data_IF_823755812468
#
_entry.id   IF_823755812468
#
_cell.length_a   1.000
_cell.length_b   1.000
_cell.length_c   1.000
_cell.angle_alpha   90.00
_cell.angle_beta   90.00
_cell.angle_gamma   90.00
#
_symmetry.space_group_name_H-M   'P 1'
#
loop_
_entity.id
_entity.type
_entity.pdbx_description
1 polymer ?
#
# COMPACT_ATOMS: atom_id res chain seq x y z
N UNK A 1 -1.70 -36.11 50.23
CA UNK A 1 -0.53 -34.55 50.62
C UNK A 1 -0.01 -34.73 49.30
N UNK A 2 0.50 -33.36 48.46
CA UNK A 2 -0.56 -32.36 48.11
C UNK A 2 0.73 -31.47 47.50
N UNK A 3 0.72 -31.46 46.08
CA UNK A 3 1.10 -30.35 45.28
C UNK A 3 -0.15 -29.34 44.80
N UNK A 4 -1.36 -29.69 44.95
CA UNK A 4 -2.50 -29.20 44.45
C UNK A 4 -2.60 -27.94 44.86
N UNK A 5 -1.88 -26.77 45.76
CA UNK A 5 -2.26 -25.91 45.82
C UNK A 5 -1.35 -24.65 45.65
N UNK A 6 -0.57 -24.81 44.60
CA UNK A 6 -0.10 -23.53 43.92
C UNK A 6 0.45 -23.26 42.32
N UNK A 7 -0.90 -23.75 41.91
CA UNK A 7 -1.19 -22.76 40.65
C UNK A 7 -2.64 -22.36 40.24
N UNK A 8 -3.05 -22.30 41.66
CA UNK A 8 -4.26 -21.25 41.72
C UNK A 8 -4.61 -19.60 42.19
N UNK A 9 -3.17 -19.26 42.13
CA UNK A 9 -3.27 -17.61 42.44
C UNK A 9 -2.30 -16.62 41.30
N UNK A 10 -2.20 -17.04 40.20
CA UNK A 10 -1.08 -16.80 39.50
C UNK A 10 -2.09 -15.95 38.03
N UNK A 11 -3.58 -16.32 38.57
CA UNK A 11 -4.49 -15.12 37.68
C UNK A 11 -4.78 -14.46 37.94
N UNK A 12 -4.42 -13.08 37.62
CA UNK A 12 -4.63 -11.75 37.97
C UNK A 12 -3.43 -10.47 37.98
N UNK A 13 -2.76 -10.28 37.26
CA UNK A 13 -2.55 -8.91 36.60
C UNK A 13 -1.87 -8.90 35.05
N UNK A 14 -3.25 -8.14 34.26
CA UNK A 14 -2.91 -7.38 33.04
C UNK A 14 -1.77 -7.96 32.26
N UNK A 15 -2.35 -8.86 31.29
CA UNK A 15 -1.26 -9.14 29.90
C UNK A 15 -2.04 -9.28 28.58
N UNK A 16 -3.25 -8.43 29.03
CA UNK A 16 -4.13 -8.09 27.30
C UNK A 16 -4.47 -6.41 26.97
N UNK A 17 -3.29 -5.72 27.23
CA UNK A 17 -3.24 -4.90 26.68
C UNK A 17 -2.36 -4.47 25.36
N UNK A 18 -1.28 -5.24 25.21
CA UNK A 18 -0.38 -4.83 24.63
C UNK A 18 -0.58 -5.97 23.12
N UNK A 19 -1.46 -7.30 23.42
CA UNK A 19 -1.66 -7.69 21.67
C UNK A 19 -2.18 -7.02 21.37
N UNK A 20 -2.95 -6.24 21.10
CA UNK A 20 -4.12 -5.11 20.42
C UNK A 20 -3.52 -4.24 19.46
N UNK A 21 -2.28 -3.68 20.07
CA UNK A 21 -1.24 -3.12 19.32
C UNK A 21 -0.61 -3.35 18.62
N UNK A 22 -0.08 -4.48 18.81
CA UNK A 22 1.17 -4.99 17.91
C UNK A 22 0.26 -5.93 17.02
N UNK A 23 -1.06 -5.92 17.07
CA UNK A 23 -1.57 -6.69 15.87
C UNK A 23 -2.35 -5.60 14.80
N UNK A 24 -2.36 -4.05 15.09
CA UNK A 24 -1.96 -3.18 14.47
C UNK A 24 -1.15 -2.71 13.67
N UNK A 25 0.38 -2.86 14.37
CA UNK A 25 1.52 -2.67 14.00
C UNK A 25 1.98 -4.05 12.42
N UNK A 26 1.49 -4.82 12.96
CA UNK A 26 1.71 -6.10 12.12
C UNK A 26 0.70 -5.90 10.75
N UNK A 27 -0.29 -5.99 10.79
CA UNK A 27 -1.36 -6.09 10.38
C UNK A 27 -1.25 -4.89 9.16
N UNK A 28 -0.47 -4.52 8.88
CA UNK A 28 -0.75 -3.80 7.27
C UNK A 28 -2.06 -2.44 7.62
N UNK A 29 -2.54 -2.24 8.69
CA UNK A 29 -3.06 -0.98 8.81
C UNK A 29 -2.93 -0.04 8.65
N UNK A 30 -1.59 0.73 9.14
CA UNK A 30 -0.71 1.85 8.93
C UNK A 30 -0.29 2.15 7.47
N UNK A 31 -0.51 1.13 6.45
CA UNK A 31 -0.47 1.59 5.48
C UNK A 31 -1.68 2.04 4.70
N UNK A 32 -3.15 1.41 5.37
CA UNK A 32 -4.61 2.03 5.33
C UNK A 32 -4.63 3.84 5.46
N UNK A 33 -3.94 4.39 6.33
CA UNK A 33 -4.22 5.70 7.14
C UNK A 33 -3.35 6.29 5.90
N UNK A 34 -2.21 6.14 5.28
CA UNK A 34 -1.32 6.95 4.30
C UNK A 34 -2.23 6.80 3.10
N UNK A 35 -2.83 5.86 3.20
CA UNK A 35 -3.59 5.73 1.45
C UNK A 35 -4.82 6.61 1.67
N UNK A 36 -5.44 6.01 2.59
CA UNK A 36 -6.28 7.66 2.94
C UNK A 36 -6.34 9.17 2.80
N UNK A 37 -5.16 9.44 3.18
CA UNK A 37 -4.26 10.09 3.56
C UNK A 37 -4.32 11.14 2.08
N UNK A 38 -3.26 10.52 1.17
CA UNK A 38 -2.91 10.57 -0.12
C UNK A 38 -4.35 10.84 -0.74
N UNK A 39 -5.24 9.89 -0.71
CA UNK A 39 -6.34 10.44 -1.68
C UNK A 39 -7.22 11.13 -1.09
N UNK A 40 -7.19 11.87 0.12
CA UNK A 40 -8.05 13.40 0.87
C UNK A 40 -6.93 14.48 0.38
N UNK A 41 -5.40 14.30 0.13
CA UNK A 41 -5.25 15.43 -0.88
C UNK A 41 -5.02 15.30 -2.19
N UNK A 42 -5.59 14.90 -2.79
CA UNK A 42 -5.70 15.02 -3.88
C UNK A 42 -6.96 15.14 -4.25
N UNK A 43 -8.06 14.74 -3.56
CA UNK A 43 -9.17 15.30 -3.67
C UNK A 43 -9.60 16.81 -3.02
N UNK A 44 -8.32 17.25 -2.38
CA UNK A 44 -8.31 18.51 -1.74
C UNK A 44 -8.03 19.36 -2.58
N UNK A 45 -6.90 19.09 -3.34
CA UNK A 45 -6.17 19.29 -4.50
C UNK A 45 -7.02 20.18 -5.71
N UNK A 46 -8.77 19.58 -5.49
CA UNK A 46 -9.43 20.67 -7.09
C UNK A 46 -8.84 20.25 -8.46
N UNK A 47 -8.99 18.84 -8.30
CA UNK A 47 -9.02 18.51 -9.52
C UNK A 47 -9.52 18.30 -9.98
N UNK A 48 -10.74 18.51 -11.69
CA UNK A 48 -11.73 18.88 -11.89
C UNK A 48 -12.20 17.31 -12.91
N UNK A 49 -13.21 16.50 -12.12
CA UNK A 49 -13.79 15.08 -12.67
C UNK A 49 -12.33 14.08 -12.37
N UNK A 50 -11.98 14.37 -11.18
CA UNK A 50 -11.00 13.21 -10.85
C UNK A 50 -11.78 12.53 -9.65
N UNK A 51 -11.37 11.25 -9.86
CA UNK A 51 -11.48 9.62 -9.69
C UNK A 51 -10.26 9.44 -8.66
N UNK A 52 -9.87 9.12 -7.63
CA UNK A 52 -9.59 8.63 -6.65
C UNK A 52 -10.05 7.02 -6.43
N UNK A 53 -8.98 6.41 -7.28
CA UNK A 53 -9.37 4.55 -6.89
C UNK A 53 -8.29 3.74 -6.11
N UNK A 54 -9.05 3.67 -4.60
CA UNK A 54 -8.41 2.66 -3.91
C UNK A 54 -8.76 1.37 -3.31
N UNK A 55 -10.36 0.80 -4.07
CA UNK A 55 -10.65 -0.70 -3.81
C UNK A 55 -9.78 -1.48 -5.16
N UNK A 56 -9.72 -2.11 -5.17
CA UNK A 56 -9.58 -3.20 -6.08
C UNK A 56 -9.89 -2.98 -7.68
N UNK A 57 -11.22 -3.22 -7.81
CA UNK A 57 -12.09 -2.19 -8.75
C UNK A 57 -11.26 -0.75 -9.27
N UNK A 58 -10.67 -0.75 -10.50
CA UNK A 58 -10.28 0.46 -10.86
C UNK A 58 -8.62 0.90 -10.41
N UNK A 59 -8.20 0.03 -9.54
CA UNK A 59 -6.55 0.50 -9.33
C UNK A 59 -5.65 -0.54 -10.02
N UNK A 60 -6.51 -1.89 -10.43
CA UNK A 60 -5.74 -2.69 -11.17
C UNK A 60 -5.44 -2.25 -12.56
N UNK A 61 -4.36 -1.78 -13.62
CA UNK A 61 -4.07 -1.51 -14.68
C UNK A 61 -3.00 -2.68 -15.47
N UNK A 62 -3.28 -2.40 -16.72
CA UNK A 62 -2.21 -3.43 -17.70
C UNK A 62 -1.01 -2.89 -17.23
N UNK A 63 -0.49 -3.93 -17.41
CA UNK A 63 1.39 -3.88 -17.42
C UNK A 63 1.82 -3.74 -18.96
N UNK A 64 3.18 -4.36 -19.07
CA UNK A 64 3.87 -4.47 -19.72
C UNK A 64 4.34 -5.67 -19.87
N UNK A 65 4.99 -6.54 -19.34
CA UNK A 65 5.67 -7.64 -19.13
C UNK A 65 4.54 -8.83 -18.16
N UNK A 66 3.86 -8.03 -17.36
CA UNK A 66 2.52 -9.32 -16.61
C UNK A 66 1.50 -8.19 -17.07
N UNK A 67 0.37 -8.84 -17.30
CA UNK A 67 -0.88 -8.72 -17.70
C UNK A 67 -1.36 -7.56 -17.18
N UNK A 68 -1.15 -7.58 -15.63
CA UNK A 68 -2.08 -6.39 -14.49
C UNK A 68 -0.94 -6.40 -13.76
N UNK A 69 -1.31 -4.93 -12.70
CA UNK A 69 -0.31 -4.73 -11.54
C UNK A 69 -1.94 -4.02 -10.62
N UNK A 70 -2.10 -4.22 -9.23
CA UNK A 70 -3.32 -3.62 -8.28
C UNK A 70 -1.50 -2.47 -7.81
N UNK A 71 -2.36 -1.24 -7.53
CA UNK A 71 -1.53 -0.49 -7.24
C UNK A 71 -2.27 0.29 -6.25
N UNK A 72 -2.02 0.69 -4.96
CA UNK A 72 -2.64 0.92 -3.96
C UNK A 72 -3.46 2.48 -4.11
N UNK A 73 -3.38 3.03 -5.31
CA UNK A 73 -4.21 4.01 -5.66
C UNK A 73 -4.01 4.63 -6.63
N UNK A 74 -4.88 4.75 -7.56
CA UNK A 74 -4.93 4.90 -8.64
C UNK A 74 -6.00 6.36 -9.16
N UNK A 75 -5.39 7.52 -9.70
CA UNK A 75 -5.94 8.59 -10.39
C UNK A 75 -6.33 9.13 -11.48
N UNK A 76 -8.06 9.31 -11.84
CA UNK A 76 -8.24 9.36 -13.27
C UNK A 76 -8.66 11.09 -13.31
N UNK A 77 -7.97 11.45 -14.15
CA UNK A 77 -8.64 12.87 -14.60
C UNK A 77 -9.87 12.69 -16.03
N UNK A 78 -10.82 13.08 -16.15
CA UNK A 78 -10.84 13.37 -17.39
C UNK A 78 -10.99 11.96 -18.59
N UNK A 79 -10.95 11.17 -17.66
CA UNK A 79 -10.47 9.77 -18.34
C UNK A 79 -8.98 8.86 -18.89
N UNK A 80 -8.32 10.44 -18.56
CA UNK A 80 -6.99 9.93 -18.26
C UNK A 80 -6.35 9.60 -17.10
N UNK A 81 -5.09 8.31 -17.12
CA UNK A 81 -4.34 8.05 -15.89
C UNK A 81 -3.49 9.33 -15.54
N UNK A 82 -3.77 9.94 -14.37
CA UNK A 82 -2.78 11.02 -13.74
C UNK A 82 -2.06 10.80 -12.80
N UNK A 83 -2.28 9.89 -11.86
CA UNK A 83 -0.99 9.16 -11.38
C UNK A 83 -1.22 7.79 -10.86
N UNK A 84 -0.48 7.35 -10.35
CA UNK A 84 -0.56 6.13 -9.66
C UNK A 84 0.13 5.97 -8.60
N UNK A 85 -0.11 5.31 -7.08
CA UNK A 85 0.48 5.49 -5.77
C UNK A 85 0.82 3.70 -5.38
N UNK A 86 2.14 3.82 -4.97
CA UNK A 86 1.92 2.61 -4.00
C UNK A 86 2.76 2.45 -2.89
N UNK A 87 2.29 2.40 -1.63
CA UNK A 87 2.72 2.49 -0.30
C UNK A 87 3.26 1.30 0.32
N UNK A 88 4.56 1.19 1.15
CA UNK A 88 5.46 0.07 1.54
C UNK A 88 5.47 0.39 2.94
N UNK A 89 5.83 -0.90 3.96
CA UNK A 89 6.02 -0.42 5.28
C UNK A 89 7.14 -1.21 5.04
N UNK A 90 8.57 -0.94 5.76
CA UNK A 90 9.83 -1.17 5.83
C UNK A 90 9.91 -2.09 7.12
N UNK A 91 9.11 -2.34 8.21
CA UNK A 91 8.62 -3.14 9.37
C UNK A 91 9.64 -4.61 9.05
N UNK A 92 10.55 -5.01 9.72
CA UNK A 92 11.11 -6.22 9.78
C UNK A 92 12.93 -6.12 9.24
N UNK A 93 13.39 -7.22 9.09
CA UNK A 93 14.72 -7.34 8.80
C UNK A 93 14.89 -6.23 7.58
N UNK A 94 15.55 -5.36 8.46
CA UNK A 94 15.78 -3.84 7.24
C UNK A 94 16.51 -4.42 6.06
N UNK A 95 17.92 -5.03 5.89
CA UNK A 95 18.51 -5.35 4.74
C UNK A 95 17.68 -6.30 3.89
N UNK A 96 17.38 -7.06 4.28
CA UNK A 96 16.35 -8.42 3.41
C UNK A 96 15.04 -7.52 2.68
N UNK A 97 14.43 -6.81 4.10
CA UNK A 97 13.38 -6.16 3.13
C UNK A 97 13.56 -5.02 1.90
N UNK A 98 14.57 -4.25 2.65
CA UNK A 98 14.78 -2.96 1.36
C UNK A 98 15.09 -3.38 0.20
N UNK A 99 16.02 -4.83 0.44
CA UNK A 99 16.96 -4.50 -0.84
C UNK A 99 15.45 -5.43 -2.22
N UNK A 100 14.23 -6.59 -1.40
CA UNK A 100 13.40 -6.84 -1.98
C UNK A 100 12.38 -5.52 -2.45
N UNK A 101 11.86 -4.51 -1.44
CA UNK A 101 11.58 -3.40 -2.14
C UNK A 101 11.74 -2.46 -2.96
N UNK A 102 13.18 -2.62 -3.06
CA UNK A 102 13.51 -1.89 -4.11
C UNK A 102 13.29 -1.95 -5.22
N UNK A 103 13.71 -3.80 -5.50
CA UNK A 103 13.87 -4.27 -6.49
C UNK A 103 12.38 -4.60 -6.77
N UNK A 104 11.47 -4.85 -6.37
CA UNK A 104 9.82 -4.56 -6.62
C UNK A 104 9.36 -3.55 -7.28
N UNK A 105 9.66 -2.19 -6.94
CA UNK A 105 9.64 -1.28 -7.17
C UNK A 105 10.14 -0.30 -8.66
N UNK A 106 11.84 -1.31 -8.68
CA UNK A 106 12.28 -1.19 -10.09
C UNK A 106 11.88 -2.00 -11.16
N UNK A 107 10.86 -3.12 -10.30
CA UNK A 107 10.70 -4.04 -11.32
C UNK A 107 9.09 -3.26 -12.34
N UNK A 108 8.26 -2.84 -10.83
CA UNK A 108 6.80 -2.13 -11.23
C UNK A 108 7.23 -0.90 -12.17
N UNK A 109 8.08 -0.19 -11.66
CA UNK A 109 8.10 1.00 -12.66
C UNK A 109 8.62 0.64 -14.15
N UNK A 110 9.28 -0.64 -14.23
CA UNK A 110 10.03 -0.49 -15.59
C UNK A 110 9.02 -1.09 -16.23
N UNK A 111 8.07 -1.82 -15.74
CA UNK A 111 6.48 -2.37 -16.65
C UNK A 111 6.04 -1.30 -16.81
N UNK A 112 5.25 -0.64 -15.95
CA UNK A 112 4.39 0.66 -15.90
C UNK A 112 5.08 1.30 -16.84
N UNK A 113 6.40 1.84 -16.84
CA UNK A 113 7.00 3.28 -18.03
C UNK A 113 7.07 2.03 -19.62
N UNK A 114 7.21 1.07 -19.49
CA UNK A 114 7.76 0.27 -20.81
C UNK A 114 5.96 0.59 -21.41
N UNK A 115 4.78 0.30 -20.58
CA UNK A 115 3.40 -0.06 -20.90
C UNK A 115 3.58 1.13 -21.64
N UNK A 116 3.41 2.48 -20.78
CA UNK A 116 3.22 3.93 -21.37
C UNK A 116 3.75 4.14 -22.68
N UNK A 117 4.97 4.00 -22.76
CA UNK A 117 6.11 4.11 -23.34
C UNK A 117 5.19 3.08 -25.18
N UNK A 118 4.24 1.99 -24.73
CA UNK A 118 3.94 1.65 -25.68
C UNK A 118 2.29 1.47 -26.15
N UNK A 119 2.13 2.89 -25.73
CA UNK A 119 0.90 3.80 -26.16
C UNK A 119 -0.61 3.06 -25.10
N UNK A 120 -0.22 2.48 -24.13
CA UNK A 120 -1.53 1.26 -23.29
C UNK A 120 -2.30 2.61 -22.62
N UNK A 121 -1.56 3.80 -22.16
CA UNK A 121 -2.65 4.92 -21.60
C UNK A 121 -2.54 5.85 -22.84
N UNK A 122 -2.32 5.86 -24.05
CA UNK A 122 -2.35 7.37 -25.15
C UNK A 122 -3.96 7.58 -25.43
N UNK A 123 -4.64 8.43 -25.45
CA UNK A 123 -3.75 9.64 -25.51
C UNK A 123 -3.56 10.66 -24.28
N UNK A 124 -3.14 9.78 -23.24
CA UNK A 124 -2.64 10.41 -21.79
C UNK A 124 -1.39 11.47 -21.92
N UNK A 125 -1.34 12.09 -21.17
CA UNK A 125 -0.07 12.87 -20.04
C UNK A 125 0.43 11.62 -19.84
N UNK A 126 1.76 12.12 -19.64
CA UNK A 126 2.57 11.20 -18.70
C UNK A 126 2.21 11.02 -17.39
N UNK A 127 1.15 9.73 -16.28
CA UNK A 127 1.55 9.82 -15.29
C UNK A 127 2.35 10.16 -13.77
N UNK A 128 2.01 10.55 -12.90
CA UNK A 128 2.71 10.57 -12.21
C UNK A 128 2.73 8.65 -11.49
N UNK A 129 4.26 8.60 -10.99
CA UNK A 129 4.44 7.24 -10.59
C UNK A 129 5.33 7.62 -8.92
N UNK A 130 4.60 7.80 -8.09
CA UNK A 130 4.78 7.46 -7.03
C UNK A 130 4.78 6.19 -6.05
N UNK A 131 5.76 6.29 -4.95
CA UNK A 131 6.24 5.49 -3.81
C UNK A 131 6.51 5.95 -2.46
N UNK A 132 5.61 5.46 -1.62
CA UNK A 132 5.98 5.75 -0.32
C UNK A 132 6.48 4.62 0.77
N UNK A 133 7.83 4.61 1.04
CA UNK A 133 8.36 3.33 2.26
C UNK A 133 8.60 4.37 3.44
N UNK A 134 7.86 3.16 4.40
CA UNK A 134 7.91 3.68 5.54
C UNK A 134 8.39 2.73 6.73
#
# INVERSE_FOLDING_TARGET
>A
MTRGNQKASQGVKTGAKDAGNRGAVTGGKHADGFVTLIANIVRSAGLPDAMVRTRKVGRTLPGHFRPTKDWDIAIISGGDLVAVVEVKSQVGSFGNNFNNRVEEALGNATDFWTAYKKGTFSPSQKPWLGYLFM
#
